data_IF_638005415405
#
_entry.id   IF_638005415405
#
_cell.length_a   1.000
_cell.length_b   1.000
_cell.length_c   1.000
_cell.angle_alpha   90.00
_cell.angle_beta   90.00
_cell.angle_gamma   90.00
#
_symmetry.space_group_name_H-M   'P 1'
#
loop_
_entity.id
_entity.type
_entity.pdbx_description
1 polymer ?
#
# COMPACT_ATOMS: atom_id res chain seq x y z
N UNK A 1 39.30 -37.47 22.96
CA UNK A 1 38.42 -36.60 23.74
C UNK A 1 38.44 -35.46 22.84
N UNK A 2 37.01 -35.49 22.66
CA UNK A 2 36.07 -33.87 22.20
C UNK A 2 36.63 -33.74 20.44
N UNK A 3 35.58 -34.05 19.95
CA UNK A 3 34.78 -33.72 18.41
C UNK A 3 33.22 -33.04 19.25
N UNK A 4 33.49 -31.38 18.75
CA UNK A 4 32.75 -30.68 19.17
C UNK A 4 31.66 -30.63 18.00
N UNK A 5 30.03 -31.11 18.46
CA UNK A 5 29.07 -31.10 17.18
C UNK A 5 28.90 -29.37 16.76
N UNK A 6 28.69 -28.97 15.69
CA UNK A 6 28.25 -27.54 15.23
C UNK A 6 27.05 -28.65 14.31
N UNK A 7 26.07 -28.28 15.44
CA UNK A 7 24.61 -28.13 15.14
C UNK A 7 24.25 -26.80 14.42
N UNK A 8 23.65 -26.63 13.00
CA UNK A 8 23.59 -25.32 12.46
C UNK A 8 22.02 -25.42 12.52
N UNK A 9 21.99 -23.89 13.56
CA UNK A 9 20.87 -23.53 13.65
C UNK A 9 19.87 -22.98 12.46
N UNK A 10 18.92 -23.03 11.47
CA UNK A 10 18.66 -22.16 10.38
C UNK A 10 17.48 -21.47 11.25
N UNK A 11 17.70 -20.28 11.37
CA UNK A 11 16.90 -19.10 11.74
C UNK A 11 15.92 -18.85 10.52
N UNK A 12 14.82 -19.62 10.63
CA UNK A 12 13.25 -19.18 9.82
C UNK A 12 13.20 -17.59 9.87
N UNK A 13 13.69 -16.71 9.55
CA UNK A 13 12.88 -15.34 9.97
C UNK A 13 11.63 -15.16 8.78
N UNK A 14 10.63 -15.35 9.71
CA UNK A 14 8.96 -15.46 9.66
C UNK A 14 8.91 -13.85 9.62
N UNK A 15 8.99 -13.00 8.74
CA UNK A 15 9.23 -11.68 8.42
C UNK A 15 7.69 -11.36 8.76
N UNK A 16 6.94 -10.82 10.04
CA UNK A 16 5.95 -9.53 10.02
C UNK A 16 6.33 -8.40 9.14
N UNK A 17 5.87 -7.98 8.24
CA UNK A 17 6.18 -6.86 7.57
C UNK A 17 5.30 -5.94 8.20
N UNK A 18 6.35 -4.77 9.24
CA UNK A 18 5.92 -4.04 10.63
C UNK A 18 5.28 -2.80 9.41
N UNK A 19 4.21 -2.60 9.68
CA UNK A 19 3.61 -1.06 8.75
C UNK A 19 4.94 0.18 9.75
N UNK A 20 4.86 0.76 8.27
CA UNK A 20 6.15 1.62 8.32
C UNK A 20 5.13 2.66 8.65
N UNK A 21 6.45 3.32 10.08
CA UNK A 21 6.15 4.95 9.84
C UNK A 21 6.07 6.06 9.07
N UNK A 22 5.06 6.41 8.99
CA UNK A 22 4.57 7.83 8.10
C UNK A 22 5.29 8.86 8.97
N UNK A 23 5.85 9.79 8.10
CA UNK A 23 5.82 11.43 8.68
C UNK A 23 5.44 12.02 7.45
N UNK A 24 5.30 13.85 7.53
CA UNK A 24 4.56 14.46 6.74
C UNK A 24 5.44 14.75 6.02
N UNK A 25 4.97 14.37 4.85
CA UNK A 25 6.05 14.93 3.09
C UNK A 25 6.73 16.01 3.07
N UNK A 26 8.18 15.84 2.81
CA UNK A 26 9.12 16.89 2.68
C UNK A 26 8.48 18.03 1.52
N UNK A 27 7.99 17.08 0.40
CA UNK A 27 7.74 17.49 -1.27
C UNK A 27 6.39 17.78 -0.60
N UNK A 28 5.60 18.73 -1.96
CA UNK A 28 4.38 18.48 -2.63
C UNK A 28 3.74 17.26 -2.97
N UNK A 29 2.90 17.20 -2.73
CA UNK A 29 2.69 15.47 -2.87
C UNK A 29 1.52 15.31 -4.18
N UNK A 30 2.59 14.59 -5.11
CA UNK A 30 1.36 14.52 -6.68
C UNK A 30 0.32 14.10 -6.34
N UNK A 31 -0.40 14.31 -7.85
CA UNK A 31 -1.80 13.57 -7.36
C UNK A 31 -2.11 12.46 -7.75
N UNK A 32 -2.21 11.54 -6.54
CA UNK A 32 -2.92 10.05 -7.27
C UNK A 32 -3.78 9.35 -7.62
N UNK A 33 -4.89 10.57 -7.65
CA UNK A 33 -6.33 10.05 -8.21
C UNK A 33 -6.35 9.35 -10.07
N UNK A 34 -6.96 8.81 -10.21
CA UNK A 34 -7.17 8.31 -11.40
C UNK A 34 -7.01 6.39 -10.92
N UNK A 35 -7.18 5.82 -12.15
CA UNK A 35 -6.54 4.80 -12.27
C UNK A 35 -5.20 4.23 -12.29
N UNK A 36 -5.01 3.20 -11.65
CA UNK A 36 -3.34 2.30 -11.80
C UNK A 36 -3.84 1.19 -11.58
N UNK A 37 -2.90 0.23 -12.71
CA UNK A 37 -2.76 -0.82 -12.96
C UNK A 37 -2.06 -1.90 -12.86
N UNK A 38 -1.49 -3.16 -12.61
CA UNK A 38 -0.49 -4.19 -12.41
C UNK A 38 -0.68 -5.39 -12.19
N UNK A 39 0.27 -5.84 -10.88
CA UNK A 39 0.03 -7.05 -10.28
C UNK A 39 0.30 -7.22 -8.94
N UNK A 40 -0.10 -8.35 -8.11
CA UNK A 40 -0.18 -8.56 -6.44
C UNK A 40 -0.01 -9.65 -6.22
N UNK A 41 1.20 -10.31 -6.28
CA UNK A 41 1.82 -11.76 -6.25
C UNK A 41 1.77 -12.46 -7.52
N UNK A 42 1.88 -11.48 -8.50
CA UNK A 42 1.67 -12.00 -9.74
C UNK A 42 0.07 -11.72 -10.66
N UNK A 43 -0.98 -11.75 -9.53
CA UNK A 43 -2.14 -11.71 -9.92
C UNK A 43 -2.50 -9.84 -9.88
N UNK A 44 -3.15 -9.92 -11.62
CA UNK A 44 -4.06 -8.58 -12.08
C UNK A 44 -4.87 -7.73 -10.66
N UNK A 45 -4.49 -6.86 -10.44
CA UNK A 45 -4.78 -5.58 -9.85
C UNK A 45 -4.77 -4.21 -10.59
N UNK A 46 -5.92 -3.65 -10.03
CA UNK A 46 -6.57 -2.75 -10.32
C UNK A 46 -6.71 -1.75 -9.10
N UNK A 47 -6.36 -0.58 -8.96
CA UNK A 47 -6.23 0.70 -7.87
C UNK A 47 -6.71 2.22 -8.47
N UNK A 48 -8.12 2.17 -8.12
CA UNK A 48 -8.45 3.14 -8.33
C UNK A 48 -8.81 4.06 -7.32
N UNK A 49 -8.10 5.31 -7.54
CA UNK A 49 -7.98 6.39 -6.38
C UNK A 49 -9.21 7.34 -6.84
N UNK A 50 -10.25 7.49 -5.69
CA UNK A 50 -11.41 8.73 -5.91
C UNK A 50 -10.89 9.65 -5.18
N UNK A 51 -10.33 9.76 -4.09
CA UNK A 51 -10.21 11.18 -3.56
C UNK A 51 -8.78 10.96 -2.79
N UNK A 52 -8.17 11.79 -2.75
CA UNK A 52 -6.88 12.28 -2.03
C UNK A 52 -7.28 13.38 -1.19
N UNK A 53 -7.16 13.60 -0.16
CA UNK A 53 -7.39 14.69 1.03
C UNK A 53 -5.72 14.98 1.56
N UNK A 54 -5.75 16.80 1.17
CA UNK A 54 -4.33 16.79 1.09
C UNK A 54 -3.95 17.26 3.20
N UNK A 55 -4.98 16.81 3.82
CA UNK A 55 -5.03 16.87 5.10
C UNK A 55 -6.24 15.98 5.78
N UNK A 56 -5.60 14.60 5.89
CA UNK A 56 -6.52 13.37 6.05
C UNK A 56 -5.87 11.78 6.30
N UNK A 57 -6.51 12.10 7.83
CA UNK A 57 -6.42 10.45 8.59
C UNK A 57 -5.04 10.56 9.61
N UNK A 58 -5.35 10.82 10.95
CA UNK A 58 -4.58 10.92 11.81
C UNK A 58 -3.86 9.40 12.25
N UNK A 59 -2.22 9.52 11.87
CA UNK A 59 -1.54 7.90 12.85
C UNK A 59 -1.54 8.08 14.22
N UNK A 60 -1.94 7.12 15.21
CA UNK A 60 -1.40 7.68 16.52
C UNK A 60 -1.93 8.87 17.14
N UNK A 61 -2.68 8.94 17.08
CA UNK A 61 -3.45 10.07 18.07
C UNK A 61 -3.70 9.97 19.56
N UNK A 62 -2.71 10.91 20.41
CA UNK A 62 -3.31 10.59 21.68
C UNK A 62 -3.64 11.95 22.00
N UNK A 63 -5.04 12.02 22.66
CA UNK A 63 -5.50 13.37 22.73
C UNK A 63 -5.63 13.05 24.56
N UNK A 64 -5.65 14.38 25.35
CA UNK A 64 -5.81 14.86 26.71
C UNK A 64 -7.18 15.71 26.72
N UNK A 65 -8.44 15.46 27.26
CA UNK A 65 -9.63 15.85 26.92
C UNK A 65 -9.84 16.82 25.34
N UNK A 66 -9.87 17.97 25.04
CA UNK A 66 -10.24 18.18 23.95
C UNK A 66 -9.05 18.67 23.31
N UNK A 67 -7.38 18.47 23.84
CA UNK A 67 -6.18 18.50 23.26
C UNK A 67 -5.61 17.85 22.73
N UNK A 68 -5.65 17.52 21.34
CA UNK A 68 -4.13 16.54 20.57
C UNK A 68 -2.50 17.08 20.92
N UNK A 69 -2.20 16.10 21.71
CA UNK A 69 -0.71 15.71 22.33
C UNK A 69 -0.10 15.91 21.32
N UNK A 70 -0.25 14.13 20.21
CA UNK A 70 0.69 13.77 19.61
C UNK A 70 -0.13 12.96 18.38
N UNK A 71 0.16 13.20 17.13
CA UNK A 71 -0.30 12.63 15.89
C UNK A 71 -0.02 13.47 14.63
N UNK A 72 -0.01 12.63 13.44
CA UNK A 72 0.87 13.39 12.44
C UNK A 72 -0.48 13.59 11.37
N UNK A 73 -0.58 14.96 10.85
CA UNK A 73 -1.84 14.38 9.67
C UNK A 73 -1.15 14.26 8.59
N UNK A 74 -1.41 12.45 8.15
CA UNK A 74 -1.04 12.44 6.80
C UNK A 74 -1.77 13.03 5.63
N UNK A 75 -1.98 12.73 4.23
CA UNK A 75 -2.95 12.96 3.33
C UNK A 75 -3.38 11.49 3.54
N UNK A 76 -4.39 11.79 3.15
CA UNK A 76 -5.81 10.43 3.59
C UNK A 76 -6.44 10.29 1.87
N UNK A 77 -5.91 8.85 1.25
CA UNK A 77 -6.29 8.56 0.34
C UNK A 77 -7.97 7.21 0.25
N UNK A 78 -8.89 7.58 -0.74
CA UNK A 78 -9.46 6.23 -0.58
C UNK A 78 -10.55 6.10 -2.09
N UNK A 79 -10.50 4.42 -2.13
CA UNK A 79 -10.85 4.71 -3.53
C UNK A 79 -11.50 2.90 -3.61
N UNK A 80 -11.44 2.36 -4.97
CA UNK A 80 -11.79 0.88 -5.05
C UNK A 80 -10.47 0.50 -5.12
N UNK A 81 -9.90 -0.70 -4.78
CA UNK A 81 -8.70 -2.04 -4.92
C UNK A 81 -9.62 -3.20 -5.83
N UNK A 82 -9.36 -3.76 -7.14
CA UNK A 82 -9.65 -4.72 -7.28
C UNK A 82 -8.66 -5.40 -7.91
N UNK A 83 -9.08 -7.20 -7.51
CA UNK A 83 -7.74 -8.19 -7.71
C UNK A 83 -8.53 -9.17 -7.72
N UNK A 84 -8.19 -10.41 -8.41
CA UNK A 84 -8.43 -11.52 -8.89
C UNK A 84 -7.75 -12.52 -7.71
N UNK A 85 -8.76 -13.82 -7.47
CA UNK A 85 -8.97 -14.79 -6.43
C UNK A 85 -9.12 -15.61 -7.68
N UNK A 86 -8.57 -16.95 -7.79
CA UNK A 86 -8.59 -17.72 -8.61
C UNK A 86 -9.66 -17.80 -9.94
N UNK A 87 -9.54 -16.98 -10.66
CA UNK A 87 -9.97 -15.93 -11.71
C UNK A 87 -11.27 -15.57 -11.67
N UNK A 88 -11.92 -15.00 -10.48
CA UNK A 88 -12.47 -14.44 -10.33
C UNK A 88 -12.57 -12.64 -9.50
N UNK A 89 -12.75 -11.54 -9.88
CA UNK A 89 -12.39 -10.43 -10.25
C UNK A 89 -13.38 -9.71 -8.44
N UNK A 90 -12.46 -9.83 -7.48
CA UNK A 90 -12.59 -9.01 -6.13
C UNK A 90 -12.54 -7.97 -6.06
N UNK A 91 -13.89 -6.84 -5.90
CA UNK A 91 -13.18 -4.70 -6.08
C UNK A 91 -14.27 -4.92 -4.32
N UNK A 92 -12.83 -4.05 -3.38
CA UNK A 92 -13.50 -4.00 -2.43
C UNK A 92 -13.35 -2.46 -2.12
N UNK A 93 -13.78 -1.59 -1.40
CA UNK A 93 -12.98 -0.41 -1.09
C UNK A 93 -11.98 0.30 -0.11
N UNK A 94 -10.82 0.86 -0.24
CA UNK A 94 -9.86 0.67 0.44
C UNK A 94 -9.64 2.60 0.96
N UNK A 95 -9.02 2.38 2.18
CA UNK A 95 -8.20 3.86 2.92
C UNK A 95 -6.98 3.78 2.77
N UNK A 96 -6.09 4.94 2.71
CA UNK A 96 -5.25 4.81 2.58
C UNK A 96 -4.56 6.02 3.35
N UNK A 97 -3.34 6.02 3.67
CA UNK A 97 -2.33 7.02 3.92
C UNK A 97 -1.19 7.09 3.35
N UNK A 98 -0.69 8.58 2.96
CA UNK A 98 0.67 9.15 2.51
C UNK A 98 1.48 9.52 3.35
N UNK A 99 2.83 9.40 3.43
CA UNK A 99 3.52 10.43 4.09
C UNK A 99 5.22 9.63 3.50
N UNK A 100 6.22 10.45 4.02
CA UNK A 100 7.27 9.97 4.32
C UNK A 100 7.36 8.89 5.01
N UNK A 101 8.33 7.77 4.42
CA UNK A 101 8.95 6.73 5.56
C UNK A 101 10.23 6.01 4.25
N UNK A 102 11.56 6.67 5.57
CA UNK A 102 13.16 6.73 5.38
C UNK A 102 13.69 7.46 4.12
N UNK A 103 12.52 8.82 4.17
CA UNK A 103 13.57 9.70 2.53
C UNK A 103 12.37 9.16 1.44
N UNK A 104 11.72 8.46 1.65
CA UNK A 104 10.73 7.99 0.21
C UNK A 104 9.08 8.24 0.44
N UNK A 105 8.16 8.95 -0.58
CA UNK A 105 7.34 8.90 -0.60
C UNK A 105 6.11 7.47 0.03
N UNK A 106 5.92 6.90 0.86
CA UNK A 106 5.27 5.94 1.05
C UNK A 106 3.51 6.04 0.96
N UNK A 107 3.37 5.23 0.61
CA UNK A 107 1.62 5.12 0.69
C UNK A 107 0.88 3.21 1.56
N UNK A 108 0.26 3.33 2.44
CA UNK A 108 0.08 2.41 2.75
C UNK A 108 -1.51 2.36 2.98
N UNK A 109 -1.96 1.03 2.19
CA UNK A 109 -3.05 0.61 1.75
C UNK A 109 -3.99 0.11 3.00
N UNK A 110 -4.88 0.05 3.04
CA UNK A 110 -5.77 -0.68 4.05
C UNK A 110 -7.55 -1.53 3.37
N UNK A 111 -7.16 -2.33 2.44
CA UNK A 111 -8.34 -2.88 1.74
C UNK A 111 -9.41 -3.13 2.71
N UNK A 112 -10.41 -2.70 2.70
CA UNK A 112 -11.54 -3.47 3.63
C UNK A 112 -12.00 -4.50 3.04
N UNK A 113 -11.18 -5.68 3.34
CA UNK A 113 -11.08 -7.09 3.11
C UNK A 113 -12.06 -7.43 4.88
N UNK A 114 -12.38 -8.80 4.45
CA UNK A 114 -13.28 -9.20 5.62
C UNK A 114 -11.86 -9.98 6.86
N UNK A 115 -11.06 -9.93 6.40
CA UNK A 115 -9.46 -10.14 7.23
C UNK A 115 -8.12 -9.66 7.68
N UNK A 116 -8.49 -7.84 6.84
CA UNK A 116 -7.46 -6.99 7.18
C UNK A 116 -6.01 -7.59 5.88
N UNK A 117 -6.24 -7.17 5.12
CA UNK A 117 -5.46 -7.22 3.83
C UNK A 117 -4.76 -5.77 4.13
N UNK A 118 -3.00 -5.82 3.65
CA UNK A 118 -2.35 -4.18 3.86
C UNK A 118 -1.07 -4.01 2.84
N UNK A 119 -1.36 -2.98 2.09
CA UNK A 119 -0.45 -3.10 0.54
C UNK A 119 0.26 -1.56 1.13
N UNK A 120 1.90 -1.71 0.85
CA UNK A 120 3.26 -0.92 1.35
C UNK A 120 3.27 -0.44 0.00
N UNK A 121 3.33 0.71 -0.32
CA UNK A 121 3.73 0.94 -2.00
C UNK A 121 4.69 2.13 -1.94
N UNK A 122 5.61 1.97 -2.33
CA UNK A 122 6.72 3.26 -2.65
C UNK A 122 6.77 3.83 -3.71
N UNK A 123 6.58 5.39 -3.85
CA UNK A 123 6.80 5.69 -5.19
C UNK A 123 7.97 5.71 -6.14
N UNK A 124 8.00 5.14 -6.76
CA UNK A 124 9.11 4.90 -7.75
C UNK A 124 9.38 6.01 -9.03
N UNK A 125 8.23 6.18 -9.41
CA UNK A 125 8.45 7.77 -9.99
C UNK A 125 6.81 8.09 -10.56
N UNK A 126 6.47 8.90 -11.24
CA UNK A 126 5.41 10.05 -11.66
C UNK A 126 3.96 8.97 -12.06
N UNK A 127 4.36 7.64 -12.48
CA UNK A 127 3.55 6.89 -13.32
C UNK A 127 3.56 5.98 -12.54
N UNK A 128 4.68 5.31 -11.64
CA UNK A 128 4.91 3.89 -11.08
C UNK A 128 5.29 3.89 -9.80
N UNK A 129 4.02 3.16 -9.15
CA UNK A 129 4.15 2.81 -7.61
C UNK A 129 4.92 0.97 -7.35
N UNK A 130 5.38 0.60 -6.64
CA UNK A 130 6.16 -0.15 -6.28
C UNK A 130 6.01 -0.94 -4.66
N UNK A 131 5.88 -1.96 -4.13
CA UNK A 131 5.90 -2.58 -3.04
C UNK A 131 5.36 -3.73 -2.78
N UNK A 132 4.90 -4.38 -1.46
CA UNK A 132 4.29 -5.04 -1.07
C UNK A 132 3.36 -5.03 -0.56
N UNK A 133 2.28 -6.39 -0.78
CA UNK A 133 0.94 -6.43 0.11
C UNK A 133 0.98 -8.12 0.80
N UNK A 134 0.46 -7.66 1.41
CA UNK A 134 0.18 -8.70 2.82
C UNK A 134 -1.43 -9.26 2.83
N UNK A 135 -1.50 -10.26 3.03
CA UNK A 135 -3.10 -11.16 3.13
C UNK A 135 -2.73 -11.65 4.71
N UNK A 136 -3.72 -11.53 5.38
CA UNK A 136 -4.16 -13.18 6.73
C UNK A 136 -4.63 -14.12 6.19
N UNK A 137 -4.94 -14.11 5.03
CA UNK A 137 -5.89 -15.40 4.24
C UNK A 137 -5.06 -15.87 3.17
N UNK A 138 -4.91 -16.90 2.92
CA UNK A 138 -4.15 -18.14 2.73
C UNK A 138 -4.59 -17.79 0.57
N UNK A 139 -5.80 -17.46 0.63
CA UNK A 139 -6.57 -17.21 -0.63
C UNK A 139 -6.61 -15.88 -1.21
N UNK A 140 -6.46 -15.02 -0.36
CA UNK A 140 -5.71 -13.45 -1.40
C UNK A 140 -4.32 -13.43 -1.99
N UNK A 141 -4.28 -12.59 -2.41
CA UNK A 141 -2.76 -12.39 -2.60
C UNK A 141 -1.82 -12.04 -1.91
N UNK A 142 -0.59 -12.35 -2.32
CA UNK A 142 1.00 -12.07 -1.11
C UNK A 142 1.95 -11.42 -1.94
N UNK A 143 2.59 -10.57 -1.93
CA UNK A 143 4.20 -10.28 -2.28
C UNK A 143 3.94 -9.01 -2.85
N UNK A 144 4.85 -9.06 -4.03
CA UNK A 144 5.21 -7.70 -4.37
C UNK A 144 3.99 -7.36 -5.39
N UNK A 145 3.38 -6.09 -4.86
CA UNK A 145 2.87 -4.89 -5.73
C UNK A 145 3.92 -4.00 -7.04
N UNK A 146 3.24 -4.23 -8.00
CA UNK A 146 3.66 -3.11 -9.04
C UNK A 146 2.23 -2.86 -9.94
N UNK A 147 2.26 -1.27 -9.43
CA UNK A 147 1.06 -0.51 -10.39
C UNK A 147 1.56 0.70 -11.27
N UNK A 148 1.48 0.60 -12.45
CA UNK A 148 1.22 1.58 -13.32
C UNK A 148 0.04 2.78 -13.74
N UNK A 149 0.62 4.07 -13.86
CA UNK A 149 -0.65 4.88 -13.67
C UNK A 149 -1.63 4.73 -15.44
N UNK A 150 -2.08 4.22 -15.10
CA UNK A 150 -3.20 4.28 -16.82
C UNK A 150 -3.75 6.15 -17.15
N UNK A 151 -2.77 6.30 -18.60
CA UNK A 151 -3.42 7.67 -19.07
C UNK A 151 -4.95 7.61 -19.06
N UNK A 152 -5.59 8.68 -18.70
CA UNK A 152 -7.03 8.86 -18.66
C UNK A 152 -7.12 8.57 -20.53
N UNK A 153 -7.61 7.43 -20.61
CA UNK A 153 -8.44 7.62 -21.77
C UNK A 153 -9.61 8.09 -22.30
N UNK A 154 -9.14 9.64 -22.33
CA UNK A 154 -10.05 10.19 -23.24
C UNK A 154 -10.54 9.30 -24.68
N UNK A 155 -11.88 9.88 -24.86
CA UNK A 155 -12.50 9.15 -26.42
C UNK A 155 -11.76 9.69 -27.28
N UNK A 156 -10.76 8.93 -27.83
CA UNK A 156 -9.93 9.19 -29.27
C UNK A 156 -8.52 9.10 -29.09
N UNK A 157 -8.86 7.31 -29.59
CA UNK A 157 -7.58 6.79 -29.86
C UNK A 157 -7.76 5.82 -31.10
N UNK A 158 -8.59 5.95 -31.79
CA UNK A 158 -8.16 5.54 -33.44
C UNK A 158 -6.97 5.40 -34.18
N UNK A 159 -6.33 4.20 -33.79
CA UNK A 159 -4.73 4.12 -34.73
C UNK A 159 -4.85 4.72 -36.33
N UNK A 160 -3.95 5.52 -37.16
CA UNK A 160 -4.13 5.50 -38.09
C UNK A 160 -3.56 3.87 -38.92
#
# INVERSE_FOLDING_TARGET
MNRVLAVGLTLLLGGCVATPRLTTPAKPVLDLRGTWTGTWGGTPLTLFVLKQEEEGSTSGDVYFGPWRLFGQRLSGLSGVLTFTVRGEAHSVNFEGRLGDSNGRLTLVLDPQTPNGAQIILTHVDEHRLAGVGTSRLRWEPEGSVELVRQAADGPGGARP
#
